data_IF_061958096721
#
_entry.id   IF_061958096721
#
_cell.length_a   1.000
_cell.length_b   1.000
_cell.length_c   1.000
_cell.angle_alpha   90.00
_cell.angle_beta   90.00
_cell.angle_gamma   90.00
#
_symmetry.space_group_name_H-M   'P 1'
#
loop_
_entity.id
_entity.type
_entity.pdbx_description
1 polymer ?
#
# COMPACT_ATOMS: atom_id res chain seq x y z
N UNK A 1 1.57 23.14 -8.75
CA UNK A 1 0.80 21.86 -9.89
C UNK A 1 -0.80 21.53 -9.82
N UNK A 2 -1.40 21.86 -10.48
CA UNK A 2 -3.36 21.58 -10.86
C UNK A 2 -3.45 20.90 -11.24
N UNK A 3 -4.85 20.00 -11.21
CA UNK A 3 -5.04 19.13 -12.57
C UNK A 3 -5.90 19.75 -13.25
N UNK A 4 -6.43 20.02 -14.74
CA UNK A 4 -6.82 20.73 -15.69
C UNK A 4 -8.20 19.96 -15.81
N UNK A 5 -8.69 18.74 -15.30
CA UNK A 5 -9.40 18.11 -16.15
C UNK A 5 -9.61 16.45 -14.92
N UNK A 6 -10.69 16.54 -14.70
CA UNK A 6 -11.18 15.04 -13.98
C UNK A 6 -10.06 13.76 -14.65
N UNK A 7 -10.12 13.60 -15.45
CA UNK A 7 -9.59 12.53 -16.37
C UNK A 7 -7.84 12.68 -15.79
N UNK A 8 -7.14 13.90 -15.61
CA UNK A 8 -6.30 13.51 -15.13
C UNK A 8 -6.34 13.26 -13.65
N UNK A 9 -6.96 13.88 -12.72
CA UNK A 9 -6.97 13.50 -11.36
C UNK A 9 -7.26 11.62 -11.64
N UNK A 10 -8.29 11.28 -12.36
CA UNK A 10 -8.74 9.81 -12.08
C UNK A 10 -6.91 9.10 -12.56
N UNK A 11 -6.42 9.71 -13.51
CA UNK A 11 -5.26 8.82 -13.82
C UNK A 11 -4.17 8.65 -12.81
N UNK A 12 -4.04 9.90 -12.12
CA UNK A 12 -3.36 10.71 -10.91
C UNK A 12 -3.38 9.26 -9.75
N UNK A 13 -4.87 9.65 -9.62
CA UNK A 13 -5.27 8.91 -8.67
C UNK A 13 -4.78 7.01 -8.88
N UNK A 14 -5.35 6.33 -10.04
CA UNK A 14 -5.21 5.01 -10.43
C UNK A 14 -3.80 4.27 -10.15
N UNK A 15 -2.79 5.84 -10.99
CA UNK A 15 -1.33 5.34 -10.65
C UNK A 15 -1.19 5.21 -8.97
N UNK A 16 -1.42 6.02 -8.11
CA UNK A 16 -1.84 6.28 -6.63
C UNK A 16 -1.19 4.91 -6.21
N UNK A 17 -2.76 4.45 -6.24
CA UNK A 17 -3.20 3.36 -5.84
C UNK A 17 -2.56 2.02 -6.28
N UNK A 18 -2.11 2.17 -7.35
CA UNK A 18 -1.05 1.25 -7.89
C UNK A 18 0.31 0.80 -7.39
N UNK A 19 0.81 1.71 -7.13
CA UNK A 19 1.88 2.34 -6.54
C UNK A 19 1.89 2.33 -4.97
N UNK A 20 0.85 2.33 -4.30
CA UNK A 20 0.30 2.31 -2.76
C UNK A 20 0.45 0.61 -2.61
N UNK A 21 -0.34 -0.07 -3.29
CA UNK A 21 -0.89 -1.54 -3.17
C UNK A 21 0.47 -2.25 -3.32
N UNK A 22 1.20 -2.32 -4.34
CA UNK A 22 2.04 -2.69 -4.89
C UNK A 22 3.42 -2.86 -4.16
N UNK A 23 3.72 -1.22 -4.12
CA UNK A 23 5.32 -0.94 -3.83
C UNK A 23 5.69 -0.14 -2.83
N UNK A 24 4.67 0.64 -2.57
CA UNK A 24 5.41 1.01 -1.29
C UNK A 24 5.00 0.49 0.34
N UNK A 25 6.26 0.43 0.41
CA UNK A 25 6.38 -0.54 2.02
C UNK A 25 6.00 0.54 3.05
N UNK A 26 5.45 0.10 4.15
CA UNK A 26 5.08 0.61 5.31
C UNK A 26 5.95 -0.03 6.52
N UNK A 27 5.99 0.84 7.65
CA UNK A 27 6.93 -0.18 8.64
C UNK A 27 5.89 -0.58 10.16
N UNK A 28 4.46 -0.57 9.82
CA UNK A 28 3.74 -1.06 10.15
C UNK A 28 3.06 -2.41 9.73
N UNK A 29 3.42 -2.46 8.47
CA UNK A 29 3.21 -3.92 7.80
C UNK A 29 4.46 -4.44 7.80
N UNK A 30 5.45 -4.41 8.21
CA UNK A 30 6.82 -5.41 8.62
C UNK A 30 7.83 -5.01 7.16
N UNK A 31 7.60 -3.87 6.89
CA UNK A 31 8.47 -3.23 5.76
C UNK A 31 8.10 -3.99 4.57
N UNK A 32 6.59 -4.12 4.10
CA UNK A 32 5.99 -5.19 3.01
C UNK A 32 5.06 -3.70 2.60
N UNK A 33 4.90 -3.97 1.28
CA UNK A 33 3.94 -3.20 0.46
C UNK A 33 2.30 -4.15 0.52
N UNK A 34 1.29 -3.42 0.93
CA UNK A 34 0.21 -3.61 1.34
C UNK A 34 -0.21 -5.01 0.43
N UNK A 35 -0.12 -5.71 -0.59
CA UNK A 35 -0.63 -6.58 -1.49
C UNK A 35 0.69 -7.37 -0.93
N UNK A 36 1.69 -7.74 -0.30
CA UNK A 36 2.73 -8.45 0.44
C UNK A 36 2.14 -9.12 1.56
N UNK A 37 1.77 -7.83 2.31
CA UNK A 37 1.59 -8.31 3.71
C UNK A 37 0.24 -8.85 3.80
N UNK A 38 -0.55 -9.21 2.97
CA UNK A 38 -2.33 -9.79 2.95
C UNK A 38 -2.02 -10.74 2.14
N UNK A 39 -0.99 -10.91 1.37
CA UNK A 39 -0.25 -12.50 0.77
C UNK A 39 0.11 -13.30 2.12
N UNK A 40 1.09 -12.64 2.57
CA UNK A 40 1.77 -13.22 3.38
C UNK A 40 0.97 -13.85 4.87
N UNK A 41 -0.14 -12.61 5.64
CA UNK A 41 -1.33 -13.18 6.01
C UNK A 41 -1.70 -14.07 5.66
N UNK A 42 -2.47 -14.26 4.48
CA UNK A 42 -3.14 -15.30 3.54
C UNK A 42 -2.54 -17.11 3.79
N UNK A 43 -1.18 -16.68 3.89
CA UNK A 43 -0.60 -17.52 4.51
C UNK A 43 0.11 -17.91 5.11
N UNK A 44 -0.38 -17.29 6.32
CA UNK A 44 -0.21 -17.48 7.74
C UNK A 44 1.56 -16.97 8.20
N UNK A 45 2.41 -16.15 7.38
CA UNK A 45 3.75 -16.49 7.89
C UNK A 45 3.65 -15.31 8.00
N UNK A 46 2.99 -14.19 8.64
CA UNK A 46 3.20 -13.18 9.33
C UNK A 46 3.59 -13.35 11.07
N UNK A 47 4.54 -12.84 11.61
CA UNK A 47 5.16 -12.76 12.72
C UNK A 47 3.97 -12.02 13.46
N UNK A 48 3.51 -12.22 14.82
CA UNK A 48 3.00 -11.12 15.66
C UNK A 48 3.85 -9.84 15.57
N UNK A 49 2.98 -8.72 15.31
CA UNK A 49 3.30 -7.53 16.08
C UNK A 49 3.60 -6.87 17.37
N UNK A 50 4.56 -6.95 17.82
CA UNK A 50 4.09 -6.43 19.48
C UNK A 50 4.20 -4.85 19.40
N UNK A 51 2.42 -4.13 19.52
CA UNK A 51 2.57 -3.06 19.84
C UNK A 51 2.45 -2.75 21.19
N UNK A 52 3.72 -1.88 21.06
CA UNK A 52 4.60 -1.26 22.21
C UNK A 52 3.59 0.24 22.53
N UNK A 53 2.74 0.36 23.41
CA UNK A 53 1.78 1.71 23.48
C UNK A 53 2.62 2.32 24.32
#
# INVERSE_FOLDING_TARGET
>A
MYFETFEEVYEAVAVYIEFYNERRFHGSLQRMSPNQYHAAWKAGQLKPIEMKL
#
